data_IF_081522323376
#
_entry.id   IF_081522323376
#
_cell.length_a   1.000
_cell.length_b   1.000
_cell.length_c   1.000
_cell.angle_alpha   90.00
_cell.angle_beta   90.00
_cell.angle_gamma   90.00
#
_symmetry.space_group_name_H-M   'P 1'
#
loop_
_entity.id
_entity.type
_entity.pdbx_description
1 polymer ?
#
# COMPACT_ATOMS: atom_id res chain seq x y z
N UNK A 1 12.85 16.74 18.52
CA UNK A 1 11.73 17.48 18.27
C UNK A 1 10.32 16.47 18.09
N UNK A 2 9.67 15.53 18.63
CA UNK A 2 8.64 14.98 18.12
C UNK A 2 7.53 16.09 17.99
N UNK A 3 6.11 16.49 17.09
CA UNK A 3 5.16 16.84 17.15
C UNK A 3 4.03 16.40 16.78
N UNK A 4 2.88 16.19 17.32
CA UNK A 4 1.65 15.79 17.36
C UNK A 4 1.26 16.50 15.95
N UNK A 5 1.31 15.59 14.42
CA UNK A 5 0.23 16.09 13.52
C UNK A 5 -1.32 16.25 13.51
N UNK A 6 -1.73 17.05 13.07
CA UNK A 6 -3.28 16.96 12.87
C UNK A 6 -3.82 15.38 12.03
N UNK A 7 -5.24 15.36 11.81
CA UNK A 7 -5.80 14.09 10.82
C UNK A 7 -4.45 14.27 9.24
N UNK A 8 -5.17 15.94 8.99
CA UNK A 8 -4.99 16.31 7.48
C UNK A 8 -3.23 16.21 7.28
N UNK A 9 -2.58 16.76 8.22
CA UNK A 9 -1.25 16.83 8.07
C UNK A 9 -0.60 15.25 8.33
N UNK A 10 -1.00 14.74 9.11
CA UNK A 10 -0.70 13.42 8.88
C UNK A 10 -0.97 12.55 7.15
N UNK A 11 -2.19 12.76 7.27
CA UNK A 11 -2.80 12.01 6.01
C UNK A 11 -1.61 12.18 4.52
N UNK A 12 -1.18 13.59 4.11
CA UNK A 12 -0.66 14.25 3.78
C UNK A 12 0.87 13.59 4.10
N UNK A 13 1.43 13.48 5.27
CA UNK A 13 2.93 12.75 5.33
C UNK A 13 2.66 11.36 4.93
N UNK A 14 2.00 10.60 5.49
CA UNK A 14 2.04 9.40 4.99
C UNK A 14 1.87 9.22 3.28
N UNK A 15 0.75 9.67 2.58
CA UNK A 15 1.09 9.80 1.11
C UNK A 15 2.44 9.91 0.94
N UNK A 16 3.20 11.19 1.36
CA UNK A 16 4.91 11.17 0.95
C UNK A 16 5.50 10.11 1.22
N UNK A 17 5.32 9.79 2.71
CA UNK A 17 6.30 8.43 2.73
C UNK A 17 5.91 7.62 2.18
N UNK A 18 4.15 7.37 1.92
CA UNK A 18 4.34 5.69 0.83
C UNK A 18 5.35 6.16 -0.45
N UNK A 19 4.85 7.03 -1.28
CA UNK A 19 6.23 7.16 -2.30
C UNK A 19 7.73 7.30 -2.10
N UNK A 20 8.03 7.68 -0.75
CA UNK A 20 9.76 7.49 -0.34
C UNK A 20 9.80 5.86 -0.18
N UNK A 21 8.75 5.38 0.61
CA UNK A 21 9.43 4.07 0.90
C UNK A 21 9.11 3.01 -0.80
N UNK A 22 8.22 3.56 -1.51
CA UNK A 22 8.21 2.77 -3.00
C UNK A 22 9.58 3.33 -3.84
N UNK A 23 9.67 4.37 -3.60
CA UNK A 23 11.33 4.87 -4.25
C UNK A 23 12.73 4.04 -3.86
N UNK A 24 12.54 3.75 -2.25
CA UNK A 24 13.72 3.00 -1.54
C UNK A 24 13.41 1.29 -1.78
N UNK A 25 12.27 0.68 -2.13
CA UNK A 25 12.20 -0.27 -2.84
C UNK A 25 12.97 -0.55 -4.16
N UNK A 26 12.52 0.29 -5.08
CA UNK A 26 12.79 0.53 -6.23
C UNK A 26 14.70 0.61 -6.34
N UNK A 27 14.97 0.92 -5.95
CA UNK A 27 16.46 0.98 -5.39
C UNK A 27 16.94 -0.13 -4.83
N UNK A 28 16.51 -0.73 -3.49
CA UNK A 28 17.41 -1.50 -2.88
C UNK A 28 16.74 -2.97 -3.30
N UNK A 29 15.28 -2.88 -3.82
CA UNK A 29 14.83 -4.21 -4.40
C UNK A 29 14.70 -4.98 -2.56
N UNK A 30 15.01 -5.32 -1.24
CA UNK A 30 14.89 -5.64 -0.53
C UNK A 30 13.80 -6.02 0.32
N UNK A 31 13.82 -6.86 1.38
CA UNK A 31 12.45 -7.61 1.60
C UNK A 31 12.17 -6.31 2.92
N UNK A 32 12.92 -5.98 3.36
CA UNK A 32 12.89 -4.64 4.25
C UNK A 32 11.92 -3.84 3.52
N UNK A 33 12.73 -3.33 2.30
CA UNK A 33 11.62 -1.90 1.96
C UNK A 33 10.43 -2.59 1.62
N UNK A 34 10.07 -3.91 1.06
CA UNK A 34 9.09 -4.59 0.52
C UNK A 34 7.69 -4.13 1.77
N UNK A 35 8.55 -4.31 3.00
CA UNK A 35 7.69 -4.54 4.35
C UNK A 35 7.23 -2.60 4.92
N UNK A 36 8.52 -1.61 4.52
CA UNK A 36 8.38 -0.93 4.62
C UNK A 36 6.86 -0.23 3.70
N UNK A 37 7.16 -0.18 2.66
CA UNK A 37 5.81 -0.09 1.99
C UNK A 37 4.48 -0.52 2.43
N UNK A 38 4.37 -1.96 2.83
CA UNK A 38 3.54 -2.85 3.30
C UNK A 38 2.56 -1.74 4.52
N UNK A 39 3.75 -1.18 5.54
CA UNK A 39 3.46 -0.84 6.55
C UNK A 39 2.78 0.48 6.57
N UNK A 40 3.05 1.46 5.93
CA UNK A 40 2.73 2.48 5.31
C UNK A 40 1.05 2.67 4.61
N UNK A 41 1.13 1.44 3.50
CA UNK A 41 -0.23 1.07 3.23
C UNK A 41 -1.18 0.56 4.40
N UNK A 42 -0.83 0.13 5.36
CA UNK A 42 -2.02 -0.18 6.55
C UNK A 42 -2.02 0.97 7.10
N UNK A 43 -0.94 1.72 7.54
CA UNK A 43 -1.43 3.02 8.07
C UNK A 43 -1.98 3.60 7.57
N UNK A 44 -2.06 3.74 5.84
CA UNK A 44 -2.90 4.89 5.16
C UNK A 44 -4.46 3.90 5.47
N UNK A 45 -4.50 3.04 4.98
CA UNK A 45 -5.76 2.20 5.41
C UNK A 45 -6.58 2.41 6.36
N UNK A 46 -6.08 2.29 8.07
CA UNK A 46 -6.39 3.01 9.09
C UNK A 46 -6.65 4.41 9.17
N UNK A 47 -5.69 5.33 8.22
CA UNK A 47 -5.80 6.30 8.76
C UNK A 47 -7.42 7.08 8.00
N UNK A 48 -7.67 6.28 6.55
CA UNK A 48 -8.81 6.38 5.69
C UNK A 48 -10.26 5.84 6.51
N UNK A 49 -9.92 4.79 7.64
CA UNK A 49 -11.16 4.46 8.04
C UNK A 49 -11.36 3.04 8.29
N UNK A 50 -10.78 2.41 7.33
CA UNK A 50 -10.77 0.74 7.23
C UNK A 50 -9.72 0.20 7.70
N UNK A 51 -10.34 -1.12 8.06
CA UNK A 51 -9.63 -2.18 8.80
C UNK A 51 -8.46 -2.89 7.75
N UNK A 52 -7.40 -3.23 8.64
CA UNK A 52 -6.33 -4.08 7.53
C UNK A 52 -7.07 -5.49 7.22
N UNK A 53 -8.40 -5.92 7.52
CA UNK A 53 -8.88 -7.07 7.18
C UNK A 53 -9.87 -7.13 5.75
N UNK A 54 -10.44 -5.63 5.86
CA UNK A 54 -11.01 -4.99 4.93
C UNK A 54 -10.29 -4.89 3.97
N UNK A 55 -9.03 -4.76 3.93
CA UNK A 55 -8.08 -3.97 3.09
C UNK A 55 -7.66 -5.74 2.17
N UNK A 56 -7.14 -6.83 3.52
CA UNK A 56 -6.94 -7.73 2.75
C UNK A 56 -7.78 -8.57 2.45
N UNK A 57 -9.11 -8.22 2.52
CA UNK A 57 -10.53 -9.08 1.87
C UNK A 57 -10.55 -8.64 0.48
N UNK A 58 -9.99 -7.31 -0.10
CA UNK A 58 -10.73 -6.63 -1.50
C UNK A 58 -8.97 -7.14 -1.82
N UNK A 59 -7.76 -7.51 -1.19
CA UNK A 59 -6.20 -7.89 -2.27
C UNK A 59 -6.57 -9.32 -2.48
N UNK A 60 -7.43 -10.33 -1.64
CA UNK A 60 -7.95 -11.52 -2.16
C UNK A 60 -8.75 -11.79 -3.45
N UNK A 61 -9.96 -10.98 -3.45
CA UNK A 61 -11.09 -11.03 -4.32
C UNK A 61 -10.68 -10.13 -5.79
N UNK A 62 -9.56 -9.35 -5.70
CA UNK A 62 -8.31 -8.87 -6.86
C UNK A 62 -7.67 -10.47 -7.43
N UNK A 63 -7.14 -10.93 -6.83
CA UNK A 63 -6.54 -11.84 -6.82
C UNK A 63 -6.95 -13.35 -7.13
N UNK A 64 -8.39 -13.71 -6.64
CA UNK A 64 -9.38 -14.15 -7.27
C UNK A 64 -9.92 -13.56 -8.57
N UNK A 65 -10.55 -12.89 -9.02
CA UNK A 65 -11.03 -11.98 -9.76
C UNK A 65 -10.25 -12.09 -11.01
N UNK A 66 -8.76 -11.68 -10.78
CA UNK A 66 -8.09 -11.33 -11.69
C UNK A 66 -6.88 -12.40 -12.42
N UNK A 67 -7.12 -13.02 -11.42
CA UNK A 67 -5.92 -14.13 -12.03
C UNK A 67 -4.67 -13.15 -10.94
N UNK A 68 -4.35 -13.40 -9.78
CA UNK A 68 -3.43 -12.48 -8.79
C UNK A 68 -1.97 -13.02 -9.54
N UNK A 69 -1.13 -12.02 -8.75
CA UNK A 69 0.33 -12.03 -9.41
C UNK A 69 1.22 -13.57 -9.36
N UNK A 70 0.57 -14.37 -8.21
CA UNK A 70 1.25 -15.62 -7.86
C UNK A 70 1.13 -16.24 -9.45
N UNK A 71 0.00 -16.31 -10.03
CA UNK A 71 0.22 -16.97 -11.43
C UNK A 71 0.76 -16.57 -12.49
N UNK A 72 1.31 -15.58 -12.60
CA UNK A 72 2.10 -14.62 -13.81
C UNK A 72 1.17 -14.44 -14.31
N UNK A 73 -0.70 -13.82 -14.12
CA UNK A 73 -1.29 -13.15 -15.00
C UNK A 73 -0.83 -11.91 -14.72
N UNK A 74 -1.26 -10.98 -15.51
CA UNK A 74 -0.83 -9.41 -15.91
C UNK A 74 -2.30 -8.89 -16.59
N UNK A 75 -2.95 -8.78 -16.16
CA UNK A 75 -4.17 -7.96 -16.68
C UNK A 75 -3.22 -6.58 -17.59
N UNK A 76 -3.49 -6.93 -18.78
CA UNK A 76 -2.78 -5.59 -19.75
C UNK A 76 -3.80 -4.85 -19.90
N UNK A 77 -5.03 -4.74 -19.86
CA UNK A 77 -6.08 -4.32 -20.57
C UNK A 77 -7.65 -4.20 -19.31
N UNK A 78 -8.15 -3.53 -19.63
CA UNK A 78 -9.82 -3.39 -18.70
C UNK A 78 -10.57 -2.73 -20.13
N UNK A 79 -11.42 -3.45 -20.66
CA UNK A 79 -12.21 -1.93 -21.48
C UNK A 79 -13.85 -1.91 -20.32
N UNK A 80 -13.52 -0.47 -20.55
CA UNK A 80 -14.47 0.24 -20.18
C UNK A 80 -16.35 -0.03 -20.07
#
# INVERSE_FOLDING_TARGET
MCRILTDEEYMVKLEEKLNEEVKEYQEDKSLKEMADVLEVLYSLCSARGYTKEELEAEREKKAKDRGGFNNRIFLEYVDE
#
